data_IF_201906175010
#
_entry.id   IF_201906175010
#
_cell.length_a   1.000
_cell.length_b   1.000
_cell.length_c   1.000
_cell.angle_alpha   90.00
_cell.angle_beta   90.00
_cell.angle_gamma   90.00
#
_symmetry.space_group_name_H-M   'P 1'
#
loop_
_entity.id
_entity.type
_entity.pdbx_description
1 polymer ?
#
# COMPACT_ATOMS: atom_id res chain seq x y z
N UNK A 1 -35.37 20.74 21.42
CA UNK A 1 -34.00 21.32 21.56
C UNK A 1 -33.29 21.00 20.19
N UNK A 2 -32.74 22.15 20.05
CA UNK A 2 -32.57 22.19 18.49
C UNK A 2 -30.99 21.67 18.32
N UNK A 3 -30.92 20.44 18.77
CA UNK A 3 -29.35 19.26 18.61
C UNK A 3 -30.00 18.18 18.02
N UNK A 4 -31.33 17.50 17.69
CA UNK A 4 -31.64 16.23 17.67
C UNK A 4 -31.26 15.68 16.09
N UNK A 5 -30.60 16.07 15.14
CA UNK A 5 -30.39 15.72 14.20
C UNK A 5 -29.01 15.61 12.87
N UNK A 6 -28.20 15.33 13.97
CA UNK A 6 -27.10 14.18 13.21
C UNK A 6 -27.35 12.81 13.39
N UNK A 7 -28.35 12.37 12.41
CA UNK A 7 -27.75 10.76 12.15
C UNK A 7 -26.01 11.17 11.85
N UNK A 8 -25.16 10.54 12.21
CA UNK A 8 -24.15 10.60 12.20
C UNK A 8 -24.08 9.53 11.08
N UNK A 9 -24.01 10.30 9.64
CA UNK A 9 -23.44 10.12 8.11
C UNK A 9 -22.47 9.55 8.63
N UNK A 10 -22.38 8.06 8.01
CA UNK A 10 -20.83 7.45 8.22
C UNK A 10 -20.35 7.85 7.15
N UNK A 11 -19.09 8.78 7.03
CA UNK A 11 -18.36 9.54 5.88
C UNK A 11 -17.25 8.18 5.21
N UNK A 12 -17.07 7.77 4.21
CA UNK A 12 -16.60 7.07 3.83
C UNK A 12 -15.42 7.57 2.87
N UNK A 13 -14.51 7.20 3.68
CA UNK A 13 -12.64 7.45 2.63
C UNK A 13 -12.02 6.42 2.33
N UNK A 14 -11.41 7.06 1.43
CA UNK A 14 -9.81 5.93 0.76
C UNK A 14 -9.22 6.75 1.22
N UNK A 15 -7.97 5.90 2.06
CA UNK A 15 -6.66 6.39 1.85
C UNK A 15 -5.80 6.03 0.59
N UNK A 16 -5.45 7.16 0.18
CA UNK A 16 -4.65 7.20 -1.09
C UNK A 16 -3.33 6.76 -1.01
N UNK A 17 -2.60 6.85 0.36
CA UNK A 17 -1.42 6.44 0.53
C UNK A 17 -1.12 5.52 1.76
N UNK A 18 -1.06 4.28 1.28
CA UNK A 18 -0.67 2.88 2.30
C UNK A 18 0.62 2.40 1.88
N UNK A 19 1.38 2.16 2.77
CA UNK A 19 2.63 1.19 2.52
C UNK A 19 2.40 -0.29 3.40
N UNK A 20 2.46 -0.96 2.86
CA UNK A 20 2.11 -2.44 3.62
C UNK A 20 4.10 -3.00 2.96
N UNK A 21 4.56 -4.02 3.87
CA UNK A 21 5.76 -4.34 3.81
C UNK A 21 5.82 -5.70 4.51
N UNK A 22 6.70 -7.04 3.89
CA UNK A 22 6.82 -7.96 4.69
C UNK A 22 8.26 -8.13 5.61
N UNK A 23 8.53 -8.24 6.87
CA UNK A 23 9.89 -8.97 7.49
C UNK A 23 10.72 -10.12 6.80
N UNK A 24 10.31 -10.46 5.90
CA UNK A 24 11.25 -11.34 5.18
C UNK A 24 11.56 -10.60 4.21
N UNK A 25 11.30 -9.47 3.57
CA UNK A 25 11.77 -8.66 2.89
C UNK A 25 11.75 -7.07 3.18
N UNK A 26 12.13 -6.67 4.24
CA UNK A 26 12.58 -5.53 4.62
C UNK A 26 13.05 -4.40 3.65
N UNK A 27 12.35 -3.46 3.35
CA UNK A 27 13.11 -2.38 2.63
C UNK A 27 14.58 -1.90 3.02
N UNK A 28 15.17 -1.74 2.62
CA UNK A 28 17.07 -1.72 2.47
C UNK A 28 17.10 -0.44 4.20
N UNK A 29 16.26 0.78 4.17
CA UNK A 29 16.01 1.95 5.10
C UNK A 29 15.20 1.25 5.90
N UNK A 30 14.77 0.27 6.32
CA UNK A 30 14.13 -0.09 8.15
C UNK A 30 15.54 -0.58 8.68
N UNK A 31 16.62 -0.64 8.32
CA UNK A 31 17.66 -1.13 8.80
C UNK A 31 18.30 -0.15 9.90
N UNK A 32 17.50 1.30 9.63
CA UNK A 32 17.88 2.41 10.94
C UNK A 32 17.27 2.12 11.76
N UNK A 33 18.39 2.03 13.22
CA UNK A 33 17.25 1.89 14.59
C UNK A 33 16.43 2.95 14.87
N UNK A 34 16.63 4.02 14.57
CA UNK A 34 15.38 5.03 14.45
C UNK A 34 14.26 4.77 13.60
N UNK A 35 14.17 3.80 13.17
CA UNK A 35 12.88 3.35 12.61
C UNK A 35 12.57 2.14 13.23
N UNK A 36 13.21 1.30 14.41
CA UNK A 36 12.61 0.60 14.48
C UNK A 36 11.52 -0.39 15.09
N UNK A 37 10.57 1.18 15.67
CA UNK A 37 8.59 0.92 15.78
C UNK A 37 8.31 0.53 14.45
N UNK A 38 8.50 0.60 13.42
CA UNK A 38 8.31 0.41 12.10
C UNK A 38 8.79 -1.14 11.58
N UNK A 39 9.99 -1.19 11.88
CA UNK A 39 10.78 -2.34 10.90
C UNK A 39 10.59 -3.51 11.39
N UNK A 40 8.86 -3.69 10.98
CA UNK A 40 7.82 -4.84 11.33
C UNK A 40 7.10 -5.39 10.55
N UNK A 41 6.18 -6.24 9.86
CA UNK A 41 5.69 -6.61 8.91
C UNK A 41 4.22 -5.65 9.19
N UNK A 42 3.83 -5.06 7.36
CA UNK A 42 2.89 -3.87 7.73
C UNK A 42 2.17 -5.13 6.70
N UNK A 43 0.86 -5.91 7.11
CA UNK A 43 0.17 -6.91 6.19
C UNK A 43 -0.93 -6.24 5.38
N UNK A 44 -1.88 -6.78 4.68
CA UNK A 44 -2.97 -6.59 3.84
C UNK A 44 -3.79 -6.97 5.49
N UNK A 45 -3.81 -7.68 6.23
CA UNK A 45 -4.46 -8.19 7.13
C UNK A 45 -4.64 -7.13 8.12
N UNK A 46 -3.77 -6.64 8.46
CA UNK A 46 -3.71 -5.91 9.66
C UNK A 46 -4.23 -4.46 9.08
N UNK A 47 -4.16 -4.01 7.77
CA UNK A 47 -4.73 -3.04 6.90
C UNK A 47 -6.20 -3.30 7.11
N UNK A 48 -6.64 -4.51 7.02
CA UNK A 48 -8.24 -4.86 6.54
C UNK A 48 -8.94 -4.54 8.25
N UNK A 49 -8.21 -4.65 9.29
CA UNK A 49 -8.47 -5.13 10.33
C UNK A 49 -8.99 -2.88 11.16
N UNK A 50 -7.93 -2.47 10.49
CA UNK A 50 -7.46 -1.10 11.06
C UNK A 50 -8.68 -0.30 10.32
N UNK A 51 -8.78 -1.03 8.76
CA UNK A 51 -9.79 -0.13 8.16
C UNK A 51 -11.05 -0.28 8.68
N UNK A 52 -11.95 -1.89 9.45
CA UNK A 52 -12.64 -2.01 9.90
C UNK A 52 -13.21 -1.37 11.19
N UNK A 53 -12.24 -0.35 11.94
CA UNK A 53 -12.74 0.22 13.14
C UNK A 53 -12.67 1.52 13.03
N UNK A 54 -13.93 1.81 13.79
CA UNK A 54 -14.21 3.99 14.11
C UNK A 54 -15.68 3.83 13.55
N UNK A 55 -15.79 5.22 13.93
CA UNK A 55 -16.86 6.48 13.41
C UNK A 55 -16.61 6.42 11.83
N UNK A 56 -15.73 6.43 11.57
CA UNK A 56 -15.15 6.92 10.24
C UNK A 56 -15.06 5.34 8.96
N UNK A 57 -15.46 5.20 8.13
CA UNK A 57 -15.56 4.09 7.32
C UNK A 57 -14.34 4.14 6.07
N UNK A 58 -13.05 3.43 6.38
CA UNK A 58 -11.82 3.55 5.50
C UNK A 58 -12.54 2.05 4.41
N UNK A 59 -12.94 3.10 3.75
CA UNK A 59 -13.81 1.63 2.47
C UNK A 59 -12.87 1.41 1.37
N UNK A 60 -11.05 1.72 1.45
CA UNK A 60 -10.11 1.29 1.03
C UNK A 60 -9.16 2.47 0.79
N UNK A 61 -7.67 1.37 0.13
CA UNK A 61 -6.55 2.03 -0.03
C UNK A 61 -5.93 2.13 -0.88
N UNK A 62 -5.06 3.04 -1.86
CA UNK A 62 -3.93 2.83 -2.17
C UNK A 62 -2.27 2.90 -1.65
N UNK A 63 -2.41 1.24 -2.65
CA UNK A 63 -0.72 0.93 -1.87
C UNK A 63 -0.22 2.08 -2.83
N UNK A 64 1.22 2.29 -2.06
CA UNK A 64 2.45 2.97 -2.38
C UNK A 64 3.85 1.86 -2.17
N UNK A 65 4.50 2.02 -3.09
CA UNK A 65 5.84 1.51 -3.51
C UNK A 65 6.52 1.47 -2.36
N UNK A 66 7.76 1.66 -1.57
CA UNK A 66 8.18 0.82 -0.38
C UNK A 66 9.91 1.35 -0.80
N UNK A 67 9.96 1.23 -1.72
CA UNK A 67 11.52 1.96 -2.53
C UNK A 67 12.64 0.63 -1.77
N UNK A 68 11.72 -0.40 -1.89
CA UNK A 68 12.76 -1.80 -1.90
C UNK A 68 14.31 -1.62 -2.77
N UNK A 69 15.16 -2.66 -2.90
CA UNK A 69 16.29 -2.75 -3.96
C UNK A 69 15.91 -2.61 -5.00
N UNK A 70 16.59 -2.45 -5.95
CA UNK A 70 16.25 -2.34 -7.16
C UNK A 70 15.55 -4.06 -7.95
N UNK A 71 16.86 -5.10 -7.39
CA UNK A 71 16.72 -6.53 -7.41
C UNK A 71 15.04 -7.01 -6.71
N UNK A 72 14.61 -6.70 -6.10
CA UNK A 72 13.19 -7.15 -5.73
C UNK A 72 11.85 -6.11 -6.04
N UNK A 73 12.23 -5.22 -7.31
CA UNK A 73 10.78 -4.18 -7.34
C UNK A 73 9.81 -5.17 -8.27
N UNK A 74 10.33 -6.39 -9.05
CA UNK A 74 9.48 -6.95 -9.79
C UNK A 74 8.55 -7.83 -8.94
N UNK A 75 9.24 -8.04 -7.86
CA UNK A 75 8.87 -8.88 -7.08
C UNK A 75 7.51 -8.58 -6.05
N UNK A 76 8.05 -6.97 -5.26
CA UNK A 76 7.36 -5.97 -5.10
C UNK A 76 5.76 -5.86 -5.72
N UNK A 77 5.75 -5.48 -6.77
CA UNK A 77 4.60 -5.32 -7.71
C UNK A 77 3.97 -6.21 -8.21
N UNK A 78 4.61 -7.41 -8.48
CA UNK A 78 3.77 -8.59 -8.67
C UNK A 78 2.70 -9.07 -7.12
N UNK A 79 3.82 -8.88 -5.85
CA UNK A 79 2.58 -9.11 -4.73
C UNK A 79 2.00 -8.11 -4.54
N UNK A 80 1.88 -7.21 -5.16
CA UNK A 80 0.99 -6.00 -4.29
C UNK A 80 -0.02 -6.18 -5.57
N UNK A 81 -0.09 -6.63 -7.18
CA UNK A 81 -1.17 -6.77 -8.05
C UNK A 81 -1.41 -8.10 -7.46
N UNK A 82 -1.05 -8.98 -6.85
CA UNK A 82 -2.21 -10.25 -6.50
C UNK A 82 -2.70 -10.07 -5.00
N UNK A 83 -1.93 -9.11 -4.39
CA UNK A 83 -3.12 -8.14 -3.51
C UNK A 83 -4.05 -7.58 -3.25
N UNK A 84 -4.37 -6.73 -4.44
CA UNK A 84 -5.00 -5.74 -5.02
C UNK A 84 -6.56 -6.84 -5.83
N UNK A 85 -5.34 -8.25 -6.51
CA UNK A 85 -6.72 -8.96 -6.79
C UNK A 85 -7.46 -9.83 -5.77
N UNK A 86 -7.06 -9.71 -4.74
CA UNK A 86 -7.53 -10.97 -3.72
C UNK A 86 -9.13 -10.21 -3.42
N UNK A 87 -9.81 -11.80 -3.09
CA UNK A 87 -11.19 -11.22 -2.78
C UNK A 87 -11.39 -10.32 -1.80
N UNK A 88 -12.29 -9.32 -1.65
CA UNK A 88 -11.99 -8.65 0.09
C UNK A 88 -10.58 -7.93 0.09
N UNK A 89 -10.01 -8.03 -0.37
CA UNK A 89 -8.55 -6.56 -0.38
C UNK A 89 -9.49 -5.18 -0.35
N UNK A 90 -9.17 -4.42 0.40
CA UNK A 90 -9.18 -3.52 0.69
C UNK A 90 -8.85 -2.21 -0.06
N UNK A 91 -7.36 -2.79 -0.60
CA UNK A 91 -6.83 -2.17 -1.84
C UNK A 91 -7.14 -1.99 -3.20
N UNK A 92 -7.36 -0.82 -3.30
CA UNK A 92 -8.20 -0.23 -4.56
C UNK A 92 -7.31 -0.26 -5.68
N UNK A 93 -6.16 -0.20 -5.55
CA UNK A 93 -5.03 -0.03 -6.78
C UNK A 93 -3.54 0.15 -5.99
N UNK A 94 -2.82 0.28 -7.07
CA UNK A 94 -1.41 0.72 -6.77
C UNK A 94 -0.75 1.50 -7.34
N UNK A 95 0.40 2.36 -6.49
CA UNK A 95 1.34 2.70 -7.44
C UNK A 95 2.58 1.81 -7.23
N UNK A 96 3.13 2.16 -8.08
CA UNK A 96 4.05 0.39 -8.33
C UNK A 96 5.33 1.26 -8.65
N UNK A 97 6.91 0.73 -7.90
CA UNK A 97 7.91 1.32 -8.51
C UNK A 97 8.50 0.83 -9.77
N UNK A 98 9.05 1.48 -10.77
CA UNK A 98 9.87 1.49 -11.77
C UNK A 98 11.00 1.70 -11.93
N UNK A 99 11.76 1.38 -13.09
CA UNK A 99 13.46 1.62 -13.26
C UNK A 99 13.71 2.91 -13.71
N UNK A 100 13.22 4.22 -13.45
CA UNK A 100 13.03 5.23 -13.95
C UNK A 100 14.80 6.25 -13.49
N UNK A 101 15.55 5.56 -12.94
CA UNK A 101 16.65 6.27 -12.15
C UNK A 101 18.09 5.65 -12.90
N UNK A 102 17.60 4.20 -12.44
CA UNK A 102 18.93 2.64 -12.72
C UNK A 102 18.36 2.08 -13.55
N UNK A 103 17.84 2.31 -14.70
CA UNK A 103 17.42 1.79 -15.80
C UNK A 103 17.43 3.12 -17.41
N UNK A 104 16.95 2.10 -18.37
CA UNK A 104 16.68 2.80 -19.73
C UNK A 104 15.43 3.12 -19.73
N UNK A 105 15.09 4.39 -20.80
CA UNK A 105 13.82 4.59 -21.05
C UNK A 105 13.14 3.11 -22.02
N UNK A 106 14.17 1.83 -22.15
CA UNK A 106 13.43 1.01 -23.11
C UNK A 106 12.75 -0.06 -21.89
N UNK A 107 13.93 -0.13 -20.96
CA UNK A 107 13.59 -0.81 -20.12
C UNK A 107 12.69 -0.31 -19.10
N UNK A 108 12.71 0.85 -18.85
CA UNK A 108 11.01 1.56 -18.28
C UNK A 108 9.47 1.43 -19.10
N UNK A 109 10.00 1.76 -20.35
CA UNK A 109 9.11 1.40 -21.76
C UNK A 109 8.30 -0.24 -21.29
N UNK A 110 9.06 -1.03 -21.37
CA UNK A 110 8.78 -2.64 -21.56
C UNK A 110 8.67 -2.91 -19.73
N UNK A 111 8.38 -2.24 -18.83
CA UNK A 111 8.31 -2.20 -17.63
C UNK A 111 6.78 -1.60 -17.23
N UNK A 112 6.17 -0.16 -17.89
CA UNK A 112 4.86 -0.07 -17.82
C UNK A 112 4.23 -0.83 -18.75
N UNK A 113 4.48 -1.38 -19.92
CA UNK A 113 3.98 -2.41 -20.93
C UNK A 113 3.35 -3.95 -19.84
N UNK A 114 4.24 -4.57 -19.06
CA UNK A 114 3.88 -5.08 -18.46
C UNK A 114 3.02 -5.40 -16.92
N UNK A 115 3.09 -3.92 -16.44
CA UNK A 115 2.60 -3.60 -15.33
C UNK A 115 1.20 -2.90 -14.73
N UNK A 116 0.77 -1.82 -16.34
CA UNK A 116 0.34 -0.34 -16.50
C UNK A 116 -0.75 -0.66 -17.78
#
# INVERSE_FOLDING_TARGET
GPLQHLSATRMDFIDTHVHLWDATSLPPWLADPALASIARTRSLSDFNVEASGGALSLCGGVYMEVDVAPADREREVACVVEMCGVPGSRLLGAVIGAPVVDGTLEEFTTYVREWA
#
